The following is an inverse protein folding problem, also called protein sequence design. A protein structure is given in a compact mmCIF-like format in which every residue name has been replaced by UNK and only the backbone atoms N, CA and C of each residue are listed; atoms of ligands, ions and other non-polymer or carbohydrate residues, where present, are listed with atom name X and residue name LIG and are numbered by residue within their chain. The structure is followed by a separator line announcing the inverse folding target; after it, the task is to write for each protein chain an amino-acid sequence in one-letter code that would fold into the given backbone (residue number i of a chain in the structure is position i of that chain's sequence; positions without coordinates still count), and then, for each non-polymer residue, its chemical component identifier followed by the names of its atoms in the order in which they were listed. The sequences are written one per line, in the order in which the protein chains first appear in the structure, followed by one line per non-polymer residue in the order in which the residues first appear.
data_IF_309146623148
#
_entry.id   IF_309146623148
#
_cell.length_a   1.000
_cell.length_b   1.000
_cell.length_c   1.000
_cell.angle_alpha   90.00
_cell.angle_beta   90.00
_cell.angle_gamma   90.00
#
_symmetry.space_group_name_H-M   'P 1'
#
loop_
_entity.id
_entity.type
_entity.pdbx_description
1 polymer ?
#
# COMPACT_ATOMS: atom_id res chain seq x y z
N UNK A 1 -3.83 -0.96 16.03
CA UNK A 1 -3.03 -1.06 15.20
C UNK A 1 -2.97 0.70 14.33
N UNK A 2 -2.44 1.53 14.91
CA UNK A 2 -2.13 3.12 14.32
C UNK A 2 -2.34 3.27 12.52
N UNK A 3 -1.84 2.05 11.58
CA UNK A 3 -1.78 2.25 10.21
C UNK A 3 -2.94 1.46 9.94
N UNK A 4 -3.52 1.04 10.71
CA UNK A 4 -4.63 0.00 9.77
C UNK A 4 -5.74 1.03 10.59
N UNK A 5 -6.06 1.87 11.72
CA UNK A 5 -7.11 2.99 11.36
C UNK A 5 -6.88 4.29 10.87
N UNK A 6 -5.82 4.44 10.37
CA UNK A 6 -5.53 5.09 9.10
C UNK A 6 -5.71 5.02 7.73
N UNK A 7 -5.41 3.51 7.06
CA UNK A 7 -6.07 3.34 6.06
C UNK A 7 -7.41 2.95 5.89
N UNK A 8 -7.65 2.29 6.92
CA UNK A 8 -9.68 2.41 7.10
C UNK A 8 -10.11 4.23 6.64
N UNK A 9 -9.84 4.77 7.50
CA UNK A 9 -9.94 5.91 6.65
C UNK A 9 -10.04 6.72 6.01
N UNK A 10 -9.15 6.17 5.25
CA UNK A 10 -8.44 6.45 3.48
C UNK A 10 -9.94 5.88 2.79
N UNK A 11 -9.97 4.84 3.13
CA UNK A 11 -11.19 3.85 2.37
C UNK A 11 -12.48 4.86 2.49
N UNK A 12 -13.07 5.18 3.55
CA UNK A 12 -13.89 5.88 4.00
C UNK A 12 -13.79 7.17 2.81
N UNK A 13 -12.97 8.10 3.17
CA UNK A 13 -12.36 9.19 2.63
C UNK A 13 -12.47 9.36 1.13
N UNK A 14 -11.80 8.09 0.54
CA UNK A 14 -12.12 7.63 -1.14
C UNK A 14 -13.70 7.09 -1.21
N UNK A 15 -14.62 6.53 -0.78
CA UNK A 15 -15.68 6.02 -0.70
C UNK A 15 -16.52 7.60 -0.81
N UNK A 16 -16.25 8.35 0.30
CA UNK A 16 -17.33 9.50 0.46
C UNK A 16 -16.92 10.26 -0.88
N UNK A 17 -15.62 10.54 -1.54
CA UNK A 17 -15.04 10.96 -2.91
C UNK A 17 -15.97 10.73 -4.18
N UNK A 18 -15.80 9.57 -4.20
CA UNK A 18 -16.79 8.59 -5.17
C UNK A 18 -18.23 8.86 -5.32
N UNK A 19 -18.73 8.94 -4.07
CA UNK A 19 -20.20 9.35 -3.15
C UNK A 19 -20.57 10.91 -4.08
N UNK A 20 -19.39 11.39 -3.77
CA UNK A 20 -19.42 13.19 -4.15
C UNK A 20 -19.32 13.25 -5.88
N UNK A 21 -19.00 12.67 -6.58
CA UNK A 21 -18.46 12.54 -7.76
C UNK A 21 -19.81 12.18 -8.91
N UNK A 22 -20.94 11.54 -7.71
CA UNK A 22 -22.43 11.08 -8.66
C UNK A 22 -22.01 9.61 -8.34
N UNK A 23 -21.20 8.99 -7.99
CA UNK A 23 -20.94 7.64 -8.20
C UNK A 23 -21.55 6.56 -7.20
N UNK A 24 -21.54 5.23 -7.05
CA UNK A 24 -21.53 4.58 -6.09
C UNK A 24 -20.82 3.64 -5.59
N UNK A 25 -19.77 3.69 -4.36
CA UNK A 25 -18.70 3.45 -3.80
C UNK A 25 -19.03 1.49 -4.29
N UNK A 26 -18.04 0.86 -4.15
CA UNK A 26 -17.92 -0.81 -3.82
C UNK A 26 -16.88 -1.37 -2.84
N UNK A 27 -17.96 -1.02 -1.37
CA UNK A 27 -16.99 -1.93 -0.51
C UNK A 27 -16.98 -3.53 -0.25
N UNK A 28 -17.97 -4.32 -1.04
CA UNK A 28 -18.20 -5.72 -0.71
C UNK A 28 -16.69 -6.60 -0.90
N UNK A 29 -16.11 -7.27 -0.02
CA UNK A 29 -15.53 -8.61 -0.39
C UNK A 29 -15.87 -9.26 -1.87
N UNK A 30 -16.39 -9.21 -2.57
CA UNK A 30 -16.34 -9.60 -4.00
C UNK A 30 -16.38 -8.30 -4.75
N UNK A 31 -16.64 -7.06 -4.73
CA UNK A 31 -15.49 -5.64 -5.70
C UNK A 31 -14.20 -5.77 -5.23
N UNK A 32 -13.74 -6.12 -4.24
CA UNK A 32 -12.51 -5.68 -3.61
C UNK A 32 -11.94 -7.56 -4.64
N UNK A 33 -12.17 -8.34 -4.16
CA UNK A 33 -11.38 -9.49 -5.41
C UNK A 33 -11.85 -9.35 -6.55
N UNK A 34 -12.66 -8.63 -7.37
CA UNK A 34 -12.96 -8.26 -8.82
C UNK A 34 -12.07 -7.14 -9.23
N UNK A 35 -11.79 -6.22 -8.59
CA UNK A 35 -11.34 -5.13 -8.77
C UNK A 35 -9.70 -5.30 -8.41
N UNK A 36 -8.71 -6.38 -7.44
CA UNK A 36 -7.55 -6.58 -7.23
C UNK A 36 -7.29 -7.10 -8.38
N UNK A 37 -5.63 -6.60 -8.93
CA UNK A 37 -5.19 -6.61 -9.59
C UNK A 37 -3.70 -7.54 -9.37
N UNK A 38 -3.51 -7.70 -7.63
CA UNK A 38 -2.72 -9.00 -7.02
C UNK A 38 -2.99 -10.03 -6.48
N UNK A 39 -1.91 -11.16 -6.32
CA UNK A 39 -2.36 -12.16 -5.36
C UNK A 39 -2.86 -12.02 -3.96
N UNK A 40 -3.42 -13.00 -3.35
CA UNK A 40 -3.67 -12.77 -1.79
C UNK A 40 -2.67 -13.10 -0.96
N UNK A 41 -2.49 -12.07 0.25
CA UNK A 41 -1.26 -12.26 0.36
C UNK A 41 -0.95 -13.56 1.61
N UNK A 42 0.45 -13.95 1.22
CA UNK A 42 0.59 -15.36 0.92
C UNK A 42 1.62 -15.75 2.10
N UNK A 43 1.84 -15.08 2.92
CA UNK A 43 2.91 -15.44 4.17
C UNK A 43 2.03 -15.55 5.66
N UNK A 44 2.12 -16.65 5.89
CA UNK A 44 1.23 -16.93 6.81
C UNK A 44 2.08 -16.86 8.35
N UNK A 45 2.10 -17.47 9.33
CA UNK A 45 3.01 -17.57 11.13
C UNK A 45 4.37 -17.62 9.92
N UNK A 46 4.49 -16.89 10.65
CA UNK A 46 6.39 -16.53 10.20
C UNK A 46 6.87 -15.30 11.40
N UNK A 47 7.97 -14.95 11.16
CA UNK A 47 8.74 -14.12 11.93
C UNK A 47 8.24 -12.61 11.94
N UNK A 48 8.34 -11.66 11.99
CA UNK A 48 8.20 -10.24 12.20
C UNK A 48 9.37 -9.14 10.80
N UNK A 49 10.59 -10.26 10.82
CA UNK A 49 11.24 -9.78 9.20
C UNK A 49 10.77 -10.31 8.16
N UNK A 50 10.56 -11.68 8.35
CA UNK A 50 9.89 -12.16 7.13
C UNK A 50 8.33 -11.39 6.86
N UNK A 51 7.58 -11.10 7.79
CA UNK A 51 6.30 -10.13 7.33
C UNK A 51 6.59 -8.99 7.27
N UNK A 52 7.52 -8.42 7.73
CA UNK A 52 8.08 -6.52 7.19
C UNK A 52 8.53 -7.22 5.49
N UNK A 53 9.36 -7.56 5.23
CA UNK A 53 9.97 -7.95 3.95
C UNK A 53 9.00 -8.01 3.13
N UNK A 54 7.63 -9.03 3.55
CA UNK A 54 6.57 -9.37 2.60
C UNK A 54 6.11 -7.55 2.15
N UNK A 55 5.21 -6.98 3.18
CA UNK A 55 4.67 -5.72 3.47
C UNK A 55 5.13 -4.62 2.63
N UNK A 56 6.94 -4.89 2.53
CA UNK A 56 7.66 -3.72 2.37
C UNK A 56 6.89 -4.07 0.07
N UNK A 57 7.16 -5.30 -0.30
CA UNK A 57 6.58 -5.38 -1.83
C UNK A 57 4.97 -4.82 -1.79
N UNK A 58 4.65 -5.42 -0.54
CA UNK A 58 2.92 -4.52 -0.70
C UNK A 58 3.11 -3.28 -0.79
N UNK A 59 3.82 -2.76 0.20
CA UNK A 59 3.51 -1.22 -0.37
C UNK A 59 4.02 -0.73 -1.67
N UNK A 60 5.07 -1.05 -2.04
CA UNK A 60 5.81 -0.66 -3.44
C UNK A 60 4.04 -0.77 -4.94
N UNK A 61 3.45 -1.72 -4.44
CA UNK A 61 2.24 -1.74 -5.24
C UNK A 61 1.33 -0.62 -5.32
N UNK A 62 1.53 -0.70 -3.92
CA UNK A 62 -0.30 0.22 -3.20
C UNK A 62 0.26 2.17 -3.81
N UNK A 63 1.72 1.66 -3.43
CA UNK A 63 2.35 3.48 -3.49
C UNK A 63 2.67 4.03 -5.11
N UNK A 64 3.22 2.93 -5.82
CA UNK A 64 2.81 3.08 -7.27
C UNK A 64 1.95 3.24 -7.53
N UNK A 65 1.22 2.61 -7.22
CA UNK A 65 -0.50 3.15 -8.33
C UNK A 65 -1.63 4.09 -7.48
N UNK A 66 -0.77 4.98 -6.49
CA UNK A 66 -1.32 5.88 -6.10
C UNK A 66 -1.01 6.87 -6.56
N UNK A 67 0.25 6.80 -6.75
CA UNK A 67 1.40 7.67 -7.64
C UNK A 67 0.37 8.08 -9.08
N UNK A 68 0.18 7.25 -9.72
CA UNK A 68 -0.69 6.70 -11.10
C UNK A 68 -1.70 7.27 -10.67
N UNK A 69 -2.35 7.29 -9.59
CA UNK A 69 -3.56 8.13 -9.50
C UNK A 69 -3.62 9.11 -9.40
N UNK A 70 -2.31 9.96 -8.44
CA UNK A 70 -2.36 11.87 -9.00
C UNK A 70 -2.25 11.87 -9.81
N UNK A 71 -1.38 11.30 -10.44
CA UNK A 71 -0.96 11.80 -12.34
C UNK A 71 -2.43 11.68 -13.24
N UNK A 72 -2.90 11.28 -13.01
CA UNK A 72 -4.50 10.83 -13.54
C UNK A 72 -5.34 12.21 -12.80
N UNK A 73 -5.24 12.48 -11.98
CA UNK A 73 -6.01 13.16 -11.32
C UNK A 73 -5.73 14.79 -11.22
N UNK A 74 -4.54 14.82 -11.85
CA UNK A 74 -3.74 16.30 -12.12
C UNK A 74 -4.77 17.44 -12.47
N UNK A 75 -5.39 16.84 -13.59
CA UNK A 75 -5.66 17.92 -14.82
C UNK A 75 -7.08 17.42 -14.64
N UNK A 76 -7.56 16.23 -14.11
CA UNK A 76 -8.97 16.42 -13.99
C UNK A 76 -9.93 16.47 -12.97
N UNK A 77 -9.49 16.47 -11.60
CA UNK A 77 -10.12 16.88 -10.75
C UNK A 77 -8.76 17.19 -9.47
N UNK A 78 -8.03 18.48 -9.38
CA UNK A 78 -7.03 18.72 -8.08
C UNK A 78 -7.74 18.57 -6.96
N UNK A 79 -9.24 18.19 -6.33
CA UNK A 79 -9.33 17.90 -5.03
C UNK A 79 -9.38 16.28 -4.90
N UNK A 80 -9.66 15.63 -5.84
CA UNK A 80 -9.20 14.15 -5.78
C UNK A 80 -7.56 14.21 -5.89
N UNK A 81 -6.81 14.77 -6.81
CA UNK A 81 -5.49 15.19 -6.78
C UNK A 81 -4.90 14.89 -5.14
N UNK A 82 -5.01 16.00 -4.38
CA UNK A 82 -4.81 16.68 -3.03
C UNK A 82 -5.22 15.92 -2.35
N UNK A 83 -6.52 14.87 -1.87
CA UNK A 83 -6.85 13.54 -1.34
C UNK A 83 -5.57 12.79 -1.39
N UNK A 84 -5.01 12.42 -3.17
CA UNK A 84 -4.47 11.50 -2.95
C UNK A 84 -2.98 11.30 -2.78
N UNK A 85 -2.70 12.60 -3.08
CA UNK A 85 -1.15 13.16 -2.44
C UNK A 85 -1.27 13.32 -0.48
N UNK A 86 -1.80 13.31 -0.15
CA UNK A 86 -1.79 13.31 1.38
C UNK A 86 -1.71 11.98 1.88
N UNK A 87 -2.57 10.88 1.19
CA UNK A 87 -2.69 9.60 1.60
C UNK A 87 -1.03 9.11 0.58
N UNK A 88 -0.52 9.30 0.15
CA UNK A 88 0.88 8.93 -0.84
C UNK A 88 1.52 8.89 0.42
N UNK A 89 2.17 10.52 1.23
CA UNK A 89 2.81 10.75 1.96
C UNK A 89 2.53 10.28 3.26
N UNK A 90 1.63 9.47 3.95
CA UNK A 90 1.22 8.73 5.07
C UNK A 90 1.99 6.97 4.64
N UNK A 91 1.72 6.88 3.53
CA UNK A 91 1.77 5.78 2.88
C UNK A 91 3.17 5.84 2.44
N UNK A 92 3.75 5.95 2.46
CA UNK A 92 5.45 6.52 1.84
C UNK A 92 6.20 6.31 3.03
N UNK A 93 5.66 7.39 4.02
CA UNK A 93 6.56 7.38 5.51
C UNK A 93 6.22 6.00 6.48
N UNK A 94 5.16 5.29 6.43
CA UNK A 94 5.06 4.40 6.77
C UNK A 94 5.87 2.97 5.89
N UNK A 95 5.59 2.69 4.65
CA UNK A 95 6.72 2.07 4.02
C UNK A 95 8.46 2.15 4.34
N UNK A 96 8.80 3.58 4.82
CA UNK A 96 10.09 4.20 5.18
C UNK A 96 10.15 3.30 6.69
N UNK A 97 9.26 3.36 7.53
CA UNK A 97 9.16 2.85 8.50
C UNK A 97 9.68 1.32 8.99
N UNK A 98 8.55 0.62 7.71
CA UNK A 98 8.80 -1.16 7.67
C UNK A 98 10.55 -0.73 6.75
N UNK A 99 10.92 -0.33 6.26
CA UNK A 99 12.18 -0.09 5.47
C UNK A 99 13.77 -0.54 6.68
N UNK A 100 13.40 0.45 7.50
CA UNK A 100 13.96 0.97 8.42
C UNK A 100 14.09 0.06 9.63
N UNK A 101 13.40 -1.52 9.68
CA UNK A 101 14.04 -2.71 10.83
C UNK A 101 14.28 -3.55 9.36
N UNK A 102 14.74 -3.38 8.44
CA UNK A 102 15.38 -4.24 7.47
C UNK A 102 16.25 -4.03 6.82
N UNK A 103 16.69 -2.70 7.03
CA UNK A 103 17.84 -2.14 6.44
C UNK A 103 18.97 -2.29 7.63
N UNK A 104 19.92 -3.11 6.95
CA UNK A 104 21.71 -2.92 7.38
C UNK A 104 22.49 -1.72 7.15
N UNK A 105 23.47 -1.93 8.20
CA UNK A 105 24.78 -0.73 8.44
C UNK A 105 24.97 -0.46 7.09
N UNK A 106 24.83 -1.15 6.03
CA UNK A 106 25.47 -0.44 4.71
C UNK A 106 24.46 0.08 4.25
N UNK A 107 23.37 0.27 4.30
CA UNK A 107 21.78 0.83 3.60
C UNK A 107 21.15 0.19 2.84
N UNK A 108 21.47 -0.98 2.73
CA UNK A 108 20.59 -2.44 1.72
C UNK A 108 19.49 -2.82 2.42
N UNK A 109 18.71 -3.19 2.08
CA UNK A 109 17.56 -4.24 2.24
C UNK A 109 17.77 -5.82 2.39
N UNK A 110 17.27 -6.03 3.24
CA UNK A 110 17.55 -7.49 3.40
C UNK A 110 17.17 -8.55 2.80
N UNK A 111 15.80 -8.27 1.86
CA UNK A 111 15.39 -8.81 0.84
C UNK A 111 15.35 -8.45 -0.35
N UNK A 112 16.60 -7.84 -0.75
CA UNK A 112 16.86 -6.96 -2.10
C UNK A 112 16.77 -7.61 -3.25
N UNK A 113 16.38 -7.59 -4.04
CA UNK A 113 16.01 -8.34 -5.45
C UNK A 113 15.01 -9.40 -5.49
N UNK A 114 14.21 -9.27 -4.50
CA UNK A 114 12.71 -9.67 -4.10
C UNK A 114 11.73 -9.63 -5.04
N UNK A 115 11.26 -10.82 -5.79
CA UNK A 115 9.83 -10.26 -6.77
C UNK A 115 8.45 -10.47 -5.90
N UNK A 116 8.49 -11.36 -5.11
CA UNK A 116 7.13 -12.31 -4.65
C UNK A 116 7.46 -12.11 -2.79
N UNK A 117 6.40 -12.02 -2.30
CA UNK A 117 6.36 -11.81 -0.45
C UNK A 117 7.11 -13.06 -0.30
N UNK A 118 6.97 -14.39 -0.66
CA UNK A 118 6.98 -15.46 -0.34
C UNK A 118 9.14 -15.13 -0.03
N UNK A 119 9.32 -14.93 -1.51
CA UNK A 119 11.12 -15.06 -1.78
C UNK A 119 11.33 -13.66 -0.42
N UNK A 120 10.60 -12.39 -0.75
CA UNK A 120 11.43 -11.50 0.49
C UNK A 120 11.02 -12.08 1.80
N UNK A 121 9.93 -12.74 2.19
CA UNK A 121 10.08 -13.45 3.83
C UNK A 121 11.47 -14.66 4.05
N UNK A 122 11.49 -15.20 2.79
CA UNK A 122 12.84 -16.25 3.30
C UNK A 122 13.89 -15.38 2.91
N UNK A 123 14.62 -14.77 2.65
CA UNK A 123 15.62 -13.77 2.43
C UNK A 123 15.67 -13.39 3.76
N UNK A 124 14.65 -12.44 4.39
CA UNK A 124 14.57 -11.41 5.49
C UNK A 124 14.83 -12.42 6.93
N UNK A 125 14.92 -13.87 6.52
CA UNK A 125 14.96 -14.81 7.75
C UNK A 125 16.42 -14.72 8.11
#
# INVERSE_FOLDING_TARGET
DPQVELVRGYADDVAERIATLGHSPQGTPAAIIKDRTWDDYSVGRDTVQAHLAALDLVYDGVIEDVRKGIATTEELDPVTQDLLIGQAAELEKFQWFVRAHLENAGGALSHEGASTEKQAARKAR
#
